data_IF_892462192305
#
_entry.id   IF_892462192305
#
_cell.length_a   1.000
_cell.length_b   1.000
_cell.length_c   1.000
_cell.angle_alpha   90.00
_cell.angle_beta   90.00
_cell.angle_gamma   90.00
#
_symmetry.space_group_name_H-M   'P 1'
#
loop_
_entity.id
_entity.type
_entity.pdbx_description
1 polymer ?
#
# COMPACT_ATOMS: atom_id res chain seq x y z
N UNK A 1 -20.12 2.61 -4.31
CA UNK A 1 -19.38 3.30 -4.54
C UNK A 1 -19.55 5.31 -5.11
N UNK A 2 -19.10 6.27 -4.64
CA UNK A 2 -19.14 7.56 -4.90
C UNK A 2 -18.40 7.64 -6.29
N UNK A 3 -19.17 7.25 -7.39
CA UNK A 3 -18.12 7.50 -9.06
C UNK A 3 -17.21 8.94 -9.07
N UNK A 4 -18.90 9.87 -8.70
CA UNK A 4 -18.25 11.21 -9.01
C UNK A 4 -16.98 11.75 -8.58
N UNK A 5 -17.08 10.91 -7.19
CA UNK A 5 -15.66 11.05 -6.28
C UNK A 5 -14.35 10.29 -7.05
N UNK A 6 -14.25 9.45 -7.23
CA UNK A 6 -13.23 8.86 -7.72
C UNK A 6 -13.08 9.35 -8.72
N UNK A 7 -13.56 9.85 -10.16
CA UNK A 7 -13.62 10.28 -11.13
C UNK A 7 -13.09 11.53 -10.53
N UNK A 8 -13.14 12.42 -9.98
CA UNK A 8 -12.39 13.46 -9.19
C UNK A 8 -10.90 13.55 -9.29
N UNK A 9 -10.60 12.45 -8.36
CA UNK A 9 -8.88 12.23 -8.04
C UNK A 9 -8.48 11.12 -8.48
N UNK A 10 -8.72 10.78 -9.48
CA UNK A 10 -8.75 9.56 -10.23
C UNK A 10 -7.43 9.61 -11.27
N UNK A 11 -7.55 10.96 -12.04
CA UNK A 11 -6.50 11.09 -12.89
C UNK A 11 -5.25 11.60 -11.83
N UNK A 12 -5.29 12.41 -11.18
CA UNK A 12 -3.98 12.74 -10.25
C UNK A 12 -3.09 11.74 -9.86
N UNK A 13 -3.94 10.41 -9.47
CA UNK A 13 -3.39 9.25 -8.71
C UNK A 13 -2.91 8.50 -9.81
N UNK A 14 -3.28 8.53 -10.63
CA UNK A 14 -3.21 7.32 -11.74
C UNK A 14 -1.93 8.11 -12.37
N UNK A 15 -1.91 9.57 -12.66
CA UNK A 15 -0.79 9.97 -13.08
C UNK A 15 0.61 10.00 -12.75
N UNK A 16 0.42 9.41 -11.47
CA UNK A 16 1.77 9.60 -10.22
C UNK A 16 2.13 7.96 -10.54
N UNK A 17 1.42 7.13 -11.15
CA UNK A 17 1.21 5.85 -11.02
C UNK A 17 2.03 5.75 -12.27
N UNK A 18 1.50 6.13 -13.23
CA UNK A 18 2.28 5.78 -14.29
C UNK A 18 3.53 6.63 -14.78
N UNK A 19 3.93 7.83 -14.28
CA UNK A 19 5.43 8.13 -13.88
C UNK A 19 5.95 7.47 -13.23
N UNK A 20 5.46 6.65 -12.24
CA UNK A 20 6.35 5.72 -11.37
C UNK A 20 6.74 4.49 -12.22
N UNK A 21 6.17 3.85 -13.09
CA UNK A 21 5.92 2.84 -13.55
C UNK A 21 6.89 3.04 -15.35
N UNK A 22 7.39 4.27 -15.57
CA UNK A 22 7.68 5.01 -16.47
C UNK A 22 9.77 5.09 -16.10
N UNK A 23 9.35 5.53 -14.72
CA UNK A 23 10.62 5.49 -14.26
C UNK A 23 10.99 3.68 -14.11
N UNK A 24 10.82 2.69 -14.48
CA UNK A 24 10.91 1.36 -13.93
C UNK A 24 11.26 0.77 -15.41
N UNK A 25 10.32 1.14 -16.36
CA UNK A 25 10.68 1.47 -17.95
C UNK A 25 12.06 1.39 -18.46
N UNK A 26 12.43 2.46 -18.10
CA UNK A 26 13.96 2.91 -18.10
C UNK A 26 14.77 2.44 -17.29
N UNK A 27 14.61 1.63 -16.30
CA UNK A 27 15.63 0.96 -15.38
C UNK A 27 15.15 -0.11 -14.62
N UNK A 28 14.14 -0.71 -15.09
CA UNK A 28 13.62 -1.94 -14.64
C UNK A 28 13.89 -2.74 -13.45
N UNK A 29 15.37 -2.41 -13.06
CA UNK A 29 16.20 -3.26 -11.81
C UNK A 29 15.84 -2.00 -10.53
N UNK A 30 15.35 -0.91 -10.83
CA UNK A 30 14.88 0.23 -9.82
C UNK A 30 14.22 -0.38 -8.74
N UNK A 31 14.11 0.07 -7.65
CA UNK A 31 12.84 -0.83 -6.70
C UNK A 31 11.47 0.01 -7.19
N UNK A 32 10.27 -0.37 -6.85
CA UNK A 32 9.24 0.31 -6.59
C UNK A 32 9.17 1.30 -5.25
N UNK A 33 10.45 1.39 -4.61
CA UNK A 33 10.00 2.32 -3.36
C UNK A 33 11.94 2.21 -3.13
N UNK A 34 12.37 3.64 -3.29
CA UNK A 34 14.20 3.65 -3.29
C UNK A 34 14.64 3.67 -2.29
N UNK A 35 13.94 4.77 -1.63
CA UNK A 35 14.26 5.14 -0.46
C UNK A 35 13.48 4.69 1.04
N UNK A 36 13.69 4.08 1.89
CA UNK A 36 12.76 4.21 3.01
C UNK A 36 12.99 4.46 4.45
N UNK A 37 14.48 4.99 4.47
CA UNK A 37 15.45 5.62 5.41
C UNK A 37 14.72 6.64 6.39
N UNK A 38 13.65 7.68 5.62
CA UNK A 38 12.60 8.36 6.62
C UNK A 38 11.38 7.52 7.31
N UNK A 39 11.30 6.24 6.68
CA UNK A 39 10.22 5.54 7.24
C UNK A 39 9.02 5.46 6.33
N UNK A 40 8.19 5.10 6.79
CA UNK A 40 6.15 4.82 6.12
C UNK A 40 6.00 6.70 6.04
N UNK A 41 5.72 6.75 4.98
CA UNK A 41 4.39 8.22 5.26
C UNK A 41 4.00 8.55 6.43
N UNK A 42 3.89 9.64 7.12
CA UNK A 42 3.20 10.00 8.17
C UNK A 42 2.91 11.35 7.98
N UNK A 43 1.78 11.93 9.05
CA UNK A 43 1.42 13.46 9.21
C UNK A 43 2.18 13.98 9.97
N UNK A 44 2.20 15.79 9.92
CA UNK A 44 3.18 15.93 11.20
C UNK A 44 2.51 15.74 12.98
N UNK A 45 1.74 15.48 13.31
CA UNK A 45 1.49 14.66 14.23
C UNK A 45 1.78 13.36 14.37
N UNK A 46 2.25 12.85 13.47
CA UNK A 46 3.20 11.17 13.57
C UNK A 46 2.53 10.35 13.22
N UNK A 47 0.54 10.55 13.19
CA UNK A 47 -0.04 9.43 12.66
C UNK A 47 0.48 8.72 11.39
N UNK A 48 0.93 7.57 11.03
CA UNK A 48 1.16 7.07 10.17
C UNK A 48 -0.43 6.99 8.81
N UNK A 49 0.54 7.06 7.67
CA UNK A 49 -0.83 6.75 6.54
C UNK A 49 -1.12 5.35 6.78
N UNK A 50 -1.81 4.79 5.82
CA UNK A 50 -2.62 3.21 5.62
C UNK A 50 -2.28 3.04 4.20
N UNK A 51 -2.54 1.58 3.50
CA UNK A 51 -2.59 0.75 2.53
C UNK A 51 -1.88 1.55 1.26
N UNK A 52 -2.61 1.93 -0.08
CA UNK A 52 -1.98 1.86 -1.06
C UNK A 52 -2.28 3.78 -0.90
N UNK A 53 -2.41 4.40 0.32
CA UNK A 53 -1.74 5.62 0.23
C UNK A 53 -0.27 5.55 0.71
N UNK A 54 -0.03 4.62 1.57
CA UNK A 54 1.55 4.81 1.71
C UNK A 54 2.36 4.12 0.02
N UNK A 55 1.97 3.92 -0.40
CA UNK A 55 2.62 3.54 -1.74
C UNK A 55 2.60 4.84 -2.59
N UNK A 56 1.36 5.51 -2.89
CA UNK A 56 1.44 6.69 -3.30
C UNK A 56 1.97 7.69 -3.03
N UNK A 57 2.28 8.14 -1.51
CA UNK A 57 2.46 9.01 -0.86
C UNK A 57 4.43 8.90 -0.99
N UNK A 58 4.56 7.54 -1.16
CA UNK A 58 6.22 7.56 -1.57
C UNK A 58 6.47 7.70 -2.72
N UNK A 59 5.78 6.77 -3.65
CA UNK A 59 5.76 7.61 -5.12
C UNK A 59 6.17 8.91 -5.10
N UNK A 60 5.16 9.67 -4.88
CA UNK A 60 4.89 11.13 -5.20
C UNK A 60 6.17 12.09 -4.29
N UNK A 61 6.58 11.25 -2.81
CA UNK A 61 8.06 11.91 -2.43
C UNK A 61 9.37 11.64 -3.48
N UNK A 62 9.28 10.27 -4.03
CA UNK A 62 10.64 10.32 -4.50
C UNK A 62 10.23 10.99 -6.15
N UNK A 63 9.06 11.24 -6.71
CA UNK A 63 9.22 11.70 -8.08
C UNK A 63 9.27 13.33 -7.99
N UNK A 64 8.93 13.86 -6.98
CA UNK A 64 8.98 15.40 -6.62
C UNK A 64 9.93 15.63 -6.12
N UNK A 65 11.15 14.70 -5.63
CA UNK A 65 11.99 15.02 -4.45
C UNK A 65 12.10 15.73 -3.59
N UNK A 66 11.19 15.22 -2.47
CA UNK A 66 10.92 15.63 -1.56
C UNK A 66 12.00 14.76 -0.17
N UNK A 67 12.43 15.71 0.55
CA UNK A 67 13.55 15.28 1.55
C UNK A 67 13.08 14.41 2.64
N UNK A 68 11.71 13.99 2.53
CA UNK A 68 10.67 13.28 3.45
C UNK A 68 9.48 12.64 3.36
N UNK A 69 8.78 11.59 3.39
CA UNK A 69 7.72 11.55 3.26
C UNK A 69 6.98 11.99 4.74
N UNK A 70 6.74 13.36 5.22
CA UNK A 70 5.83 14.19 5.58
C UNK A 70 4.78 14.56 5.56
N UNK A 71 3.90 14.58 5.50
CA UNK A 71 2.28 15.51 5.15
C UNK A 71 1.78 16.11 5.82
N UNK A 72 1.02 17.37 5.61
CA UNK A 72 0.38 18.00 6.33
C UNK A 72 -0.71 18.68 5.50
N UNK A 73 -2.26 18.69 6.40
CA UNK A 73 -3.39 19.18 5.88
C UNK A 73 -3.36 20.75 5.57
N UNK A 74 -3.78 21.68 4.81
CA UNK A 74 -3.99 23.01 5.00
C UNK A 74 -4.17 23.29 6.58
N UNK A 75 -5.11 22.66 7.33
CA UNK A 75 -5.24 23.11 8.60
C UNK A 75 -4.88 22.88 9.66
N UNK A 76 -3.71 21.77 9.52
CA UNK A 76 -2.71 21.23 10.44
C UNK A 76 -1.63 22.32 10.42
N UNK A 77 -1.09 22.65 8.61
CA UNK A 77 0.07 23.62 8.89
C UNK A 77 -0.32 24.73 9.20
N UNK A 78 -1.28 25.49 9.66
CA UNK A 78 -1.88 26.63 9.95
C UNK A 78 -1.77 26.67 11.46
N UNK A 79 -2.70 25.42 11.96
CA UNK A 79 -2.53 25.38 13.69
C UNK A 79 -1.03 25.37 13.79
N UNK A 80 0.04 24.61 13.09
CA UNK A 80 1.68 24.49 13.33
C UNK A 80 1.91 25.77 13.04
N UNK A 81 1.57 26.87 12.67
CA UNK A 81 2.53 28.41 12.36
C UNK A 81 2.80 28.03 10.92
N UNK A 82 2.35 27.29 10.09
CA UNK A 82 3.04 27.36 9.03
C UNK A 82 1.87 27.56 7.85
N UNK A 83 2.54 28.32 6.93
CA UNK A 83 2.55 28.46 5.22
C UNK A 83 2.17 27.47 4.31
N UNK A 84 1.59 26.99 3.71
CA UNK A 84 2.06 26.48 2.40
C UNK A 84 2.70 27.49 1.26
N UNK A 85 3.42 27.02 0.63
CA UNK A 85 4.46 27.93 -0.34
C UNK A 85 3.43 28.32 -1.45
N UNK A 86 3.40 29.17 -1.69
CA UNK A 86 2.20 29.78 -3.12
C UNK A 86 2.76 28.77 -4.68
N UNK A 87 1.48 28.46 -5.13
CA UNK A 87 1.62 27.45 -6.64
C UNK A 87 2.13 25.89 -6.07
N UNK A 88 2.16 25.52 -4.43
CA UNK A 88 2.03 24.54 -4.18
C UNK A 88 1.00 23.64 -4.77
N UNK A 89 0.88 22.72 -5.52
CA UNK A 89 -0.19 21.26 -5.78
C UNK A 89 -0.45 20.31 -4.94
N UNK A 90 -1.57 19.94 -4.38
CA UNK A 90 -1.90 19.38 -2.86
C UNK A 90 -2.12 18.11 -3.53
N UNK A 91 -1.73 16.55 -2.56
CA UNK A 91 -1.98 15.58 -2.96
C UNK A 91 -3.43 15.21 -2.59
N UNK A 92 -4.62 14.01 -2.99
CA UNK A 92 -5.33 13.57 -2.73
C UNK A 92 -5.18 12.31 -1.63
N UNK A 93 -5.15 12.22 -0.11
CA UNK A 93 -5.46 11.03 0.37
C UNK A 93 -6.48 10.07 0.60
N UNK A 94 -6.88 9.24 0.68
CA UNK A 94 -8.03 8.23 0.12
C UNK A 94 -8.20 7.37 1.41
N UNK A 95 -9.51 7.39 1.92
CA UNK A 95 -10.14 6.73 3.02
C UNK A 95 -11.56 5.99 2.56
N UNK A 96 -11.59 4.79 3.17
CA UNK A 96 -13.25 4.90 3.49
C UNK A 96 -13.42 5.14 4.47
N UNK A 97 -15.02 5.85 4.89
CA UNK A 97 -15.79 6.24 5.98
C UNK A 97 -17.03 5.07 6.03
N UNK A 98 -16.95 4.30 7.01
CA UNK A 98 -18.31 3.23 7.16
C UNK A 98 -19.79 4.41 7.62
N UNK A 99 -20.40 4.65 7.05
CA UNK A 99 -21.84 5.09 7.44
C UNK A 99 -23.13 4.13 7.77
N UNK A 100 -22.87 3.80 9.43
CA UNK A 100 -23.93 3.04 9.74
C UNK A 100 -25.16 3.54 9.64
N UNK A 101 -26.66 3.28 8.91
CA UNK A 101 -28.11 3.51 9.20
C UNK A 101 -28.78 2.81 9.20
N UNK A 102 -29.92 2.56 10.46
CA UNK A 102 -31.21 1.46 10.13
C UNK A 102 -31.94 1.62 9.06
N UNK A 103 -32.31 0.11 8.39
CA UNK A 103 -32.82 -0.10 7.47
C UNK A 103 -33.99 0.45 7.31
N UNK A 104 -34.87 0.85 8.30
CA UNK A 104 -36.09 1.42 8.73
C UNK A 104 -36.29 2.68 8.93
N UNK A 105 -35.85 3.48 9.79
CA UNK A 105 -35.64 4.15 10.57
C UNK A 105 -35.09 5.16 10.01
N UNK A 106 -34.11 4.89 8.68
CA UNK A 106 -33.14 5.49 8.28
C UNK A 106 -31.86 6.66 9.20
N UNK A 107 -32.07 6.14 10.42
CA UNK A 107 -31.34 7.24 11.67
C UNK A 107 -29.68 6.46 11.57
N UNK A 108 -29.07 7.27 11.50
CA UNK A 108 -27.33 7.06 11.66
C UNK A 108 -27.38 7.25 12.67
N UNK A 109 -25.87 5.79 12.74
CA UNK A 109 -25.62 5.95 14.42
C UNK A 109 -23.75 5.67 13.94
N UNK A 110 -23.15 6.41 14.76
CA UNK A 110 -21.87 6.19 14.91
C UNK A 110 -20.83 4.91 15.04
N UNK A 111 -19.98 4.12 14.46
CA UNK A 111 -19.47 2.85 14.69
C UNK A 111 -19.00 2.30 15.64
N UNK A 112 -18.94 3.36 16.78
CA UNK A 112 -18.74 2.57 18.13
C UNK A 112 -19.95 2.51 18.75
N UNK A 113 -21.03 3.34 18.83
CA UNK A 113 -22.23 2.75 18.74
C UNK A 113 -22.83 1.84 17.93
N UNK A 114 -22.30 1.30 16.82
CA UNK A 114 -22.88 -0.09 16.32
C UNK A 114 -22.15 -1.18 16.94
N UNK A 115 -21.14 -1.20 17.61
CA UNK A 115 -20.20 -2.45 17.91
C UNK A 115 -20.80 -2.26 19.11
N UNK A 116 -21.14 -1.88 19.67
CA UNK A 116 -21.92 -2.03 20.70
C UNK A 116 -23.05 -3.03 21.39
N UNK A 117 -23.52 -2.67 20.15
CA UNK A 117 -25.05 -2.98 20.16
C UNK A 117 -25.08 -4.85 19.89
N UNK A 118 -25.82 -6.03 20.35
CA UNK A 118 -26.15 -7.56 20.15
C UNK A 118 -26.16 -7.54 18.85
N UNK A 119 -25.06 -8.67 18.63
CA UNK A 119 -25.42 -9.20 16.89
C UNK A 119 -26.22 -9.32 16.14
N UNK A 120 -28.14 -9.52 17.26
CA UNK A 120 -28.96 -9.79 16.03
C UNK A 120 -29.57 -8.08 16.41
N UNK A 121 -29.15 -7.09 16.73
CA UNK A 121 -29.40 -5.89 16.39
C UNK A 121 -28.97 -5.20 15.15
N UNK A 122 -27.07 -5.47 15.54
CA UNK A 122 -26.70 -4.89 14.08
C UNK A 122 -27.42 -5.31 12.91
N UNK A 123 -28.01 -6.63 12.47
CA UNK A 123 -28.51 -7.43 11.40
C UNK A 123 -29.59 -5.92 11.07
N UNK A 124 -29.92 -4.99 11.82
CA UNK A 124 -31.36 -3.72 11.05
C UNK A 124 -30.57 -2.96 10.76
N UNK A 125 -29.18 -3.09 10.57
CA UNK A 125 -28.68 -1.90 9.93
C UNK A 125 -28.08 -1.91 9.29
N UNK A 126 -27.95 -1.06 7.71
CA UNK A 126 -26.87 -0.67 7.17
C UNK A 126 -26.02 -0.04 6.96
N UNK A 127 -24.55 -0.94 6.60
CA UNK A 127 -23.29 -0.87 6.76
C UNK A 127 -22.58 -0.19 5.31
N UNK A 128 -22.58 1.02 5.45
CA UNK A 128 -22.42 1.43 4.20
C UNK A 128 -20.94 2.04 3.69
N UNK A 129 -20.20 1.29 2.86
CA UNK A 129 -18.83 2.06 3.16
C UNK A 129 -18.72 3.22 2.28
N UNK A 130 -18.16 4.76 2.45
CA UNK A 130 -17.98 5.31 1.49
C UNK A 130 -16.85 5.84 1.58
N UNK A 131 -16.18 6.25 0.54
CA UNK A 131 -15.01 6.45 0.03
C UNK A 131 -14.90 8.05 0.46
N UNK A 132 -14.24 8.86 1.08
CA UNK A 132 -13.68 10.17 1.62
C UNK A 132 -12.02 10.43 0.85
N UNK A 133 -11.81 11.99 0.24
CA UNK A 133 -10.05 12.22 0.32
C UNK A 133 -10.42 13.60 0.96
N UNK A 134 -9.13 13.80 1.26
CA UNK A 134 -8.49 15.11 1.80
C UNK A 134 -7.22 15.29 1.00
N UNK A 135 -7.06 16.95 0.98
CA UNK A 135 -5.86 17.30 0.20
C UNK A 135 -4.77 16.99 0.96
N UNK A 136 -3.49 16.79 1.02
CA UNK A 136 -2.61 16.60 1.60
C UNK A 136 -1.29 17.66 0.93
N UNK A 137 -0.31 18.45 1.93
CA UNK A 137 0.86 18.67 1.42
C UNK A 137 2.27 17.93 1.88
N UNK A 138 3.22 17.91 0.94
CA UNK A 138 4.57 17.39 1.91
C UNK A 138 5.19 18.61 2.41
N UNK A 139 5.70 18.54 3.95
CA UNK A 139 6.56 19.34 4.26
C UNK A 139 7.37 20.75 3.67
N UNK A 140 7.89 20.15 2.51
CA UNK A 140 9.00 20.78 1.98
C UNK A 140 7.90 21.81 0.97
N UNK A 141 6.79 21.32 0.90
CA UNK A 141 5.99 22.67 0.03
C UNK A 141 5.23 23.48 1.34
N UNK A 142 6.11 23.73 2.33
CA UNK A 142 5.59 24.66 3.47
C UNK A 142 6.83 25.62 3.91
N UNK A 143 6.57 26.95 4.67
CA UNK A 143 7.86 27.51 4.71
C UNK A 143 8.40 26.86 6.00
N UNK A 144 8.35 26.08 6.50
CA UNK A 144 9.13 25.29 7.66
C UNK A 144 10.10 25.23 8.00
N UNK A 145 11.29 25.26 6.16
CA UNK A 145 12.60 25.37 6.69
C UNK A 145 12.82 27.22 7.12
N UNK A 146 12.31 27.63 7.04
CA UNK A 146 12.07 29.13 7.70
C UNK A 146 11.92 29.33 8.78
N UNK A 147 10.63 28.95 8.83
CA UNK A 147 10.05 29.39 10.27
C UNK A 147 10.26 28.07 11.32
N UNK A 148 11.10 26.87 11.07
CA UNK A 148 10.92 26.12 12.11
C UNK A 148 12.27 25.37 11.62
N UNK A 149 13.41 25.88 11.09
CA UNK A 149 14.75 25.58 10.76
C UNK A 149 15.38 24.27 11.70
N UNK A 150 15.40 23.98 12.67
CA UNK A 150 15.64 23.22 13.31
C UNK A 150 14.95 21.74 13.89
N UNK A 151 13.74 22.31 13.78
CA UNK A 151 12.51 21.17 13.73
C UNK A 151 12.30 20.54 12.02
N UNK A 152 12.34 21.33 11.43
CA UNK A 152 13.07 20.87 9.81
C UNK A 152 14.32 19.94 9.75
N UNK A 153 15.17 20.55 10.12
CA UNK A 153 16.61 19.68 10.14
C UNK A 153 16.36 18.11 10.79
N UNK A 154 15.65 18.37 12.16
CA UNK A 154 15.30 17.20 12.95
C UNK A 154 14.37 15.85 11.98
N UNK A 155 13.10 16.65 11.43
CA UNK A 155 12.34 15.97 10.72
C UNK A 155 12.72 15.06 9.49
N UNK A 156 13.92 15.85 8.70
CA UNK A 156 14.55 15.75 7.42
C UNK A 156 16.14 14.86 7.58
N UNK A 157 16.15 14.74 8.89
CA UNK A 157 17.66 13.53 9.52
C UNK A 157 16.82 12.21 8.79
N UNK A 158 17.53 11.58 7.96
CA UNK A 158 17.35 10.19 7.89
C UNK A 158 17.74 9.06 9.34
N UNK A 159 16.86 8.68 9.52
CA UNK A 159 16.58 7.69 11.19
C UNK A 159 16.47 6.05 10.67
N UNK A 160 15.90 5.85 9.36
CA UNK A 160 16.21 4.39 9.52
C UNK A 160 17.63 3.89 8.62
N UNK A 161 18.06 2.53 8.22
CA UNK A 161 19.19 2.23 7.81
C UNK A 161 19.25 2.41 6.48
N UNK A 162 20.33 3.28 5.90
CA UNK A 162 20.81 3.18 4.38
C UNK A 162 21.06 1.97 3.55
N UNK A 163 21.05 0.89 4.08
CA UNK A 163 22.02 -0.05 3.45
C UNK A 163 21.08 -1.24 3.40
N UNK A 164 20.37 -1.75 2.62
CA UNK A 164 19.90 -2.45 2.91
C UNK A 164 20.39 -4.34 2.09
N UNK A 165 21.87 -4.05 1.59
CA UNK A 165 22.76 -5.15 1.00
C UNK A 165 22.44 -6.36 1.69
N UNK A 166 23.50 -7.63 1.32
CA UNK A 166 23.51 -8.75 1.48
C UNK A 166 22.99 -9.62 2.74
N UNK A 167 22.50 -8.94 3.26
CA UNK A 167 22.42 -9.50 5.02
C UNK A 167 20.99 -9.41 5.25
N UNK A 168 20.01 -9.35 4.68
CA UNK A 168 18.56 -8.57 4.90
C UNK A 168 18.20 -9.74 5.45
N UNK A 169 17.67 -10.06 6.55
CA UNK A 169 17.02 -11.04 7.81
C UNK A 169 16.09 -10.06 7.97
N UNK A 170 14.55 -11.02 7.66
CA UNK A 170 12.75 -10.44 7.89
C UNK A 170 12.82 -11.38 9.04
N UNK A 171 13.02 -11.17 10.15
CA UNK A 171 12.58 -12.29 11.05
C UNK A 171 11.14 -12.70 11.44
N UNK A 172 9.95 -12.06 10.60
CA UNK A 172 8.67 -12.27 10.64
C UNK A 172 8.39 -13.20 9.88
N UNK A 173 8.85 -12.61 8.45
CA UNK A 173 8.91 -13.99 7.46
C UNK A 173 9.72 -15.69 7.57
N UNK A 174 10.97 -15.10 8.17
CA UNK A 174 11.83 -16.41 8.30
C UNK A 174 10.49 -17.14 9.49
N UNK A 175 9.88 -16.41 10.53
CA UNK A 175 9.23 -17.73 11.51
C UNK A 175 8.54 -18.36 10.52
N UNK A 176 7.29 -17.10 10.05
CA UNK A 176 6.21 -17.98 8.79
C UNK A 176 6.92 -19.30 8.11
N UNK A 177 7.92 -19.24 7.37
CA UNK A 177 8.54 -20.05 7.02
C UNK A 177 8.98 -21.67 7.82
N UNK A 178 9.56 -20.94 8.92
CA UNK A 178 9.96 -22.26 9.73
C UNK A 178 8.73 -22.61 10.49
N UNK A 179 7.62 -21.79 10.89
CA UNK A 179 6.33 -22.39 11.53
C UNK A 179 5.23 -23.00 10.61
N UNK A 180 5.71 -22.75 9.37
CA UNK A 180 4.63 -23.15 8.32
C UNK A 180 3.54 -22.31 8.70
N UNK A 181 3.07 -21.77 8.97
CA UNK A 181 2.19 -20.31 10.06
C UNK A 181 1.35 -19.93 8.71
N UNK A 182 1.74 -20.10 7.42
CA UNK A 182 0.95 -19.04 6.06
C UNK A 182 -0.53 -20.19 6.03
N UNK A 183 -1.54 -19.08 5.11
CA UNK A 183 -2.15 -19.63 5.38
C UNK A 183 -2.41 -21.10 4.06
N UNK A 184 -1.65 -21.18 3.27
CA UNK A 184 -1.36 -21.97 2.87
C UNK A 184 -0.07 -23.23 2.65
N UNK A 185 0.50 -24.12 2.63
CA UNK A 185 2.03 -24.73 2.65
C UNK A 185 3.07 -23.75 1.67
N UNK A 186 4.09 -23.83 2.47
CA UNK A 186 5.49 -22.95 1.25
C UNK A 186 6.75 -24.08 1.30
N UNK A 187 6.48 -24.73 0.20
CA UNK A 187 7.84 -25.53 -0.18
C UNK A 187 8.78 -24.60 -0.78
N UNK A 188 10.29 -24.49 -0.01
CA UNK A 188 11.26 -23.95 -0.44
C UNK A 188 12.08 -25.53 -1.40
N UNK A 189 12.20 -25.14 -2.69
CA UNK A 189 12.96 -25.98 -3.09
C UNK A 189 13.94 -25.41 -3.96
N UNK A 190 15.27 -26.15 -4.50
CA UNK A 190 16.08 -25.85 -5.44
C UNK A 190 15.56 -25.51 -6.93
N UNK A 191 15.69 -24.86 -7.67
CA UNK A 191 14.95 -23.97 -8.56
C UNK A 191 15.32 -23.02 -8.73
N UNK A 192 14.56 -21.96 -10.18
CA UNK A 192 14.99 -21.12 -10.75
C UNK A 192 13.44 -20.98 -11.00
N UNK A 193 12.29 -21.20 -10.53
CA UNK A 193 10.74 -20.33 -10.47
C UNK A 193 10.73 -20.20 -8.96
N UNK A 194 9.89 -18.90 -8.58
CA UNK A 194 8.02 -19.68 -7.93
C UNK A 194 6.98 -19.43 -8.52
N UNK A 195 6.39 -19.74 -8.08
CA UNK A 195 4.70 -20.24 -8.47
C UNK A 195 4.26 -20.55 -7.22
N UNK A 196 2.93 -19.21 -7.24
CA UNK A 196 1.81 -20.05 -6.72
C UNK A 196 0.64 -20.84 -7.19
N UNK A 197 0.16 -21.94 -6.81
CA UNK A 197 -0.73 -23.32 -7.90
C UNK A 197 -2.45 -22.76 -6.90
N UNK A 198 -2.96 -21.98 -7.85
CA UNK A 198 -4.82 -21.63 -7.15
C UNK A 198 -5.41 -23.64 -7.00
N UNK A 199 -5.25 -23.98 -8.04
CA UNK A 199 -5.64 -25.54 -7.99
C UNK A 199 -5.28 -26.60 -6.81
N UNK A 200 -3.67 -25.99 -6.03
CA UNK A 200 -3.06 -26.80 -5.15
C UNK A 200 -2.91 -26.24 -4.12
N UNK A 201 -3.54 -25.19 -3.94
CA UNK A 201 -3.53 -24.04 -2.77
C UNK A 201 -2.16 -24.36 -1.87
N UNK A 202 -0.99 -23.82 -3.09
CA UNK A 202 0.27 -24.26 -2.19
C UNK A 202 1.44 -22.95 -3.03
N UNK A 203 2.04 -22.71 -2.18
CA UNK A 203 3.09 -21.70 -2.72
C UNK A 203 4.67 -22.49 -3.02
N UNK A 204 5.46 -22.74 -4.31
CA UNK A 204 6.65 -22.87 -4.40
C UNK A 204 7.40 -22.12 -4.22
N UNK A 205 8.56 -21.76 -3.75
CA UNK A 205 9.85 -20.81 -3.78
C UNK A 205 10.99 -21.39 -3.91
N UNK A 206 11.90 -21.05 -4.67
CA UNK A 206 13.68 -20.94 -4.19
C UNK A 206 14.01 -20.82 -3.06
N UNK A 207 14.66 -21.95 -2.44
CA UNK A 207 15.86 -21.76 -1.44
C UNK A 207 16.25 -20.19 -1.39
N UNK A 208 16.49 -19.41 -0.22
CA UNK A 208 17.00 -18.19 0.02
C UNK A 208 18.26 -18.27 -0.23
N UNK A 209 19.30 -18.93 0.13
CA UNK A 209 20.67 -19.26 -0.93
C UNK A 209 20.67 -19.15 -2.07
N UNK A 210 19.38 -19.31 -3.10
CA UNK A 210 19.85 -19.21 -4.02
C UNK A 210 19.29 -17.78 -4.98
N UNK A 211 18.91 -16.83 -3.79
CA UNK A 211 19.14 -15.13 -4.36
C UNK A 211 19.96 -14.59 -4.15
N UNK A 212 20.87 -13.71 -5.09
CA UNK A 212 22.34 -12.61 -4.60
C UNK A 212 21.73 -11.94 -3.42
N UNK A 213 20.26 -11.74 -3.23
CA UNK A 213 20.16 -10.85 -2.23
C UNK A 213 18.89 -10.90 -1.56
N UNK A 214 19.05 -11.28 0.05
CA UNK A 214 17.91 -11.52 1.07
C UNK A 214 16.26 -11.01 0.22
N UNK A 215 16.55 -9.57 -0.29
CA UNK A 215 15.50 -8.68 -0.17
C UNK A 215 14.69 -8.94 -1.56
N UNK A 216 15.95 -9.66 -2.52
CA UNK A 216 14.91 -10.76 -3.53
C UNK A 216 14.34 -11.84 -3.01
N UNK A 217 14.87 -12.35 -2.01
CA UNK A 217 13.91 -13.88 -1.70
C UNK A 217 12.61 -13.18 -1.46
N UNK A 218 12.63 -12.45 -0.41
CA UNK A 218 11.31 -11.67 0.31
C UNK A 218 10.64 -11.37 -0.39
N UNK A 219 11.14 -10.47 -1.54
CA UNK A 219 10.21 -9.94 -2.63
C UNK A 219 9.62 -10.87 -3.34
N UNK A 220 10.03 -11.88 -4.00
CA UNK A 220 9.74 -12.85 -4.38
C UNK A 220 8.79 -13.80 -3.60
N UNK A 221 8.78 -13.73 -2.16
CA UNK A 221 7.83 -14.72 -1.28
C UNK A 221 6.84 -13.78 -1.07
N UNK A 222 6.81 -12.67 -0.90
CA UNK A 222 5.49 -12.01 -0.88
C UNK A 222 4.67 -11.28 -2.31
N UNK A 223 5.23 -12.06 -3.06
CA UNK A 223 4.64 -11.90 -4.36
C UNK A 223 3.54 -13.12 -4.72
N UNK A 224 4.46 -14.30 -3.87
CA UNK A 224 3.38 -15.66 -4.49
C UNK A 224 2.03 -15.72 -3.12
N UNK A 225 2.65 -15.31 -2.07
CA UNK A 225 1.94 -15.43 -0.63
C UNK A 225 1.04 -14.05 -1.21
N UNK A 226 1.06 -13.08 -1.81
CA UNK A 226 0.05 -12.44 -2.49
C UNK A 226 -0.70 -13.12 -3.32
N UNK A 227 0.00 -13.72 -3.89
CA UNK A 227 -1.20 -14.11 -5.27
C UNK A 227 -2.09 -15.35 -4.77
N UNK A 228 -1.30 -15.98 -3.54
CA UNK A 228 -2.26 -16.91 -2.19
C UNK A 228 -3.65 -16.17 -1.80
N UNK A 229 -3.37 -15.27 -1.15
CA UNK A 229 -4.46 -14.20 -0.99
C UNK A 229 -5.86 -14.01 -1.25
N UNK A 230 -5.58 -14.34 -3.14
CA UNK A 230 -6.58 -14.81 -4.06
C UNK A 230 -7.07 -15.88 -4.26
N UNK A 231 -7.04 -16.75 -3.73
CA UNK A 231 -7.63 -18.35 -3.81
C UNK A 231 -9.07 -18.07 -3.58
N UNK A 232 -9.57 -18.86 -4.15
CA UNK A 232 -11.68 -18.72 -4.03
C UNK A 232 -11.86 -18.76 -2.75
N UNK A 233 -10.90 -19.15 -1.46
CA UNK A 233 -11.74 -19.38 -0.19
C UNK A 233 -11.36 -18.22 0.48
N UNK A 234 -10.40 -17.42 0.19
CA UNK A 234 -9.67 -15.89 0.71
C UNK A 234 -10.84 -15.10 -0.10
N UNK A 235 -10.00 -14.14 -1.01
CA UNK A 235 -10.32 -12.49 -1.45
C UNK A 235 -10.83 -12.92 -2.75
N UNK A 236 -10.81 -14.40 -3.07
CA UNK A 236 -11.63 -14.81 -4.60
C UNK A 236 -11.37 -14.01 -5.42
N UNK A 237 -10.13 -13.30 -6.00
CA UNK A 237 -9.70 -12.88 -6.95
C UNK A 237 -9.25 -13.71 -8.23
N UNK A 238 -9.64 -13.56 -9.80
CA UNK A 238 -9.05 -13.93 -10.93
C UNK A 238 -7.85 -13.72 -11.35
N UNK A 239 -7.87 -15.20 -11.57
CA UNK A 239 -6.23 -15.37 -12.16
C UNK A 239 -6.09 -14.82 -13.39
N UNK A 240 -7.04 -15.06 -14.26
CA UNK A 240 -6.86 -15.54 -15.79
C UNK A 240 -7.30 -16.85 -16.19
N UNK A 241 -7.46 -16.99 -17.31
CA UNK A 241 -7.94 -18.28 -18.06
C UNK A 241 -6.25 -18.95 -18.48
N UNK A 242 -5.56 -18.09 -19.08
CA UNK A 242 -4.03 -17.93 -19.43
C UNK A 242 -3.11 -17.26 -19.45
N UNK A 243 -1.74 -17.38 -19.75
CA UNK A 243 -0.60 -16.21 -19.39
C UNK A 243 -0.50 -15.34 -20.54
N UNK A 244 -0.81 -13.99 -20.04
CA UNK A 244 -1.30 -13.08 -20.50
C UNK A 244 -2.28 -12.04 -21.20
N UNK A 245 -3.47 -12.95 -20.57
CA UNK A 245 -5.02 -12.76 -20.58
C UNK A 245 -4.63 -11.31 -19.27
N UNK A 246 -5.95 -10.62 -19.65
CA UNK A 246 -6.19 -9.02 -18.73
C UNK A 246 -6.26 -9.64 -17.65
N UNK A 247 -7.26 -10.27 -16.65
CA UNK A 247 -7.20 -10.93 -15.70
C UNK A 247 -5.91 -11.21 -14.98
N UNK A 248 -5.31 -12.01 -15.86
CA UNK A 248 -3.64 -12.79 -15.11
C UNK A 248 -2.93 -11.49 -15.32
N UNK A 249 -2.85 -10.17 -16.29
CA UNK A 249 -1.95 -8.89 -16.14
C UNK A 249 -2.38 -7.97 -14.79
N UNK A 250 -3.78 -8.29 -14.66
CA UNK A 250 -4.00 -7.51 -13.32
C UNK A 250 -3.89 -8.30 -12.04
N UNK A 251 -3.48 -9.72 -11.87
CA UNK A 251 -3.25 -10.09 -10.98
C UNK A 251 -1.71 -9.96 -10.60
N UNK A 252 -1.00 -10.01 -11.82
CA UNK A 252 0.37 -9.63 -11.37
C UNK A 252 0.58 -8.57 -10.58
N UNK A 253 0.22 -7.16 -11.00
CA UNK A 253 0.28 -5.76 -10.90
C UNK A 253 -0.43 -5.80 -9.73
N UNK A 254 -1.08 -6.51 -8.94
CA UNK A 254 -2.28 -6.89 -7.68
C UNK A 254 -1.03 -7.29 -6.81
N UNK A 255 -0.59 -8.25 -7.26
CA UNK A 255 0.98 -8.90 -6.71
C UNK A 255 2.40 -7.98 -6.16
N UNK A 256 2.84 -7.38 -7.40
CA UNK A 256 4.01 -6.43 -7.44
C UNK A 256 3.61 -5.29 -6.48
N UNK A 257 2.51 -4.71 -6.64
CA UNK A 257 2.06 -3.41 -5.55
C UNK A 257 1.86 -4.02 -3.95
N UNK A 258 0.92 -4.95 -4.16
CA UNK A 258 1.06 -5.62 -2.82
C UNK A 258 2.94 -5.81 -1.90
N UNK A 259 3.34 -7.06 -2.71
CA UNK A 259 4.50 -6.98 -2.38
C UNK A 259 5.58 -5.56 -1.90
N UNK A 260 5.26 -4.69 -3.05
CA UNK A 260 5.94 -3.65 -2.50
C UNK A 260 5.33 -2.87 -1.25
N UNK A 261 4.01 -2.58 -1.21
CA UNK A 261 3.84 -2.47 0.37
C UNK A 261 4.36 -3.01 1.15
N UNK A 262 3.86 -4.08 1.46
CA UNK A 262 4.12 -5.51 2.61
C UNK A 262 5.72 -5.45 2.49
N UNK A 263 6.78 -5.21 1.66
CA UNK A 263 8.01 -4.57 1.64
C UNK A 263 8.58 -3.55 2.41
N UNK A 264 7.52 -2.73 2.20
CA UNK A 264 7.70 -1.10 3.05
C UNK A 264 7.68 -1.06 4.70
N UNK A 265 6.18 -2.23 4.45
CA UNK A 265 5.95 -1.80 6.30
C UNK A 265 6.71 -2.97 6.78
N UNK A 266 7.53 -4.07 6.41
CA UNK A 266 8.57 -4.60 6.74
C UNK A 266 10.13 -3.91 6.57
N UNK A 267 10.08 -2.90 6.17
CA UNK A 267 11.44 -2.49 6.32
C UNK A 267 12.55 -2.49 5.42
N UNK A 268 11.66 -3.08 4.30
CA UNK A 268 13.10 -3.07 3.29
C UNK A 268 12.43 -2.69 1.63
N UNK A 269 13.04 -2.78 0.86
CA UNK A 269 12.92 -1.65 -0.36
C UNK A 269 12.48 -3.47 -1.77
N UNK A 270 11.65 -3.19 -2.49
CA UNK A 270 11.14 -3.98 -3.05
C UNK A 270 11.75 -4.14 -4.74
N UNK A 271 12.10 -4.68 -5.55
CA UNK A 271 12.35 -4.48 -6.91
C UNK A 271 11.41 -4.67 -7.74
N UNK A 272 10.87 -4.53 -9.43
CA UNK A 272 9.98 -5.85 -9.86
C UNK A 272 10.42 -6.82 -10.39
N UNK A 273 10.02 -7.89 -10.56
CA UNK A 273 10.23 -9.18 -10.52
C UNK A 273 10.56 -9.00 -12.37
N UNK A 274 11.46 -9.42 -12.75
CA UNK A 274 11.52 -9.72 -14.42
C UNK A 274 11.00 -9.82 -15.50
N UNK A 275 9.99 -10.52 -14.73
CA UNK A 275 8.86 -11.22 -15.56
C UNK A 275 7.52 -10.39 -15.52
N UNK A 276 7.53 -10.16 -14.40
CA UNK A 276 6.11 -8.76 -14.45
C UNK A 276 7.03 -7.33 -15.12
N UNK A 277 8.02 -6.92 -15.22
CA UNK A 277 8.59 -6.02 -16.49
C UNK A 277 7.92 -6.25 -18.08
N UNK A 278 7.88 -7.54 -17.83
CA UNK A 278 6.85 -7.39 -19.28
C UNK A 278 6.06 -6.94 -19.44
N UNK A 279 5.18 -6.49 -18.16
CA UNK A 279 3.46 -6.49 -18.11
C UNK A 279 3.51 -4.56 -18.00
N UNK A 280 5.14 -3.80 -17.92
CA UNK A 280 4.48 -2.49 -18.11
C UNK A 280 3.86 -1.42 -18.41
N UNK A 281 4.04 -1.99 -19.78
CA UNK A 281 3.13 -1.50 -21.15
C UNK A 281 2.20 -1.51 -21.37
N UNK A 282 1.30 -2.66 -20.60
CA UNK A 282 0.19 -3.08 -21.13
C UNK A 282 -1.00 -2.73 -19.31
N UNK A 283 -0.41 -2.30 -18.74
CA UNK A 283 -0.35 -1.59 -17.46
C UNK A 283 -0.60 -0.38 -17.95
N UNK A 284 0.11 0.58 -18.46
CA UNK A 284 0.10 1.95 -18.65
C UNK A 284 -0.70 2.12 -19.47
N UNK A 285 -1.28 1.18 -20.68
CA UNK A 285 -2.35 1.33 -21.44
C UNK A 285 -3.57 1.29 -20.93
N UNK A 286 -3.39 0.01 -19.76
CA UNK A 286 -5.20 0.13 -19.30
C UNK A 286 -5.11 1.50 -18.49
N UNK A 287 -3.73 2.01 -17.59
CA UNK A 287 -4.47 3.19 -16.94
C UNK A 287 -4.27 4.62 -17.82
N UNK A 288 -3.62 4.37 -19.03
CA UNK A 288 -4.16 5.36 -20.18
C UNK A 288 -5.54 5.67 -20.53
N UNK A 289 -6.26 4.47 -20.78
CA UNK A 289 -7.62 3.97 -20.97
C UNK A 289 -8.74 4.32 -19.96
N UNK A 290 -8.40 4.20 -18.62
CA UNK A 290 -9.47 3.70 -17.78
C UNK A 290 -9.17 4.22 -16.52
N UNK A 291 -8.44 5.50 -16.23
CA UNK A 291 -7.99 6.30 -14.98
C UNK A 291 -8.50 5.38 -13.76
N UNK A 292 -9.47 5.49 -13.69
CA UNK A 292 -10.51 4.69 -12.35
C UNK A 292 -9.91 3.36 -11.99
N UNK A 293 -9.43 2.63 -12.96
CA UNK A 293 -8.91 0.85 -12.90
C UNK A 293 -7.71 1.10 -11.75
N UNK A 294 -7.18 2.02 -11.67
CA UNK A 294 -5.97 2.06 -10.41
C UNK A 294 -6.80 1.84 -9.11
N UNK A 295 -8.23 2.53 -8.77
CA UNK A 295 -8.65 2.24 -7.69
C UNK A 295 -9.47 0.93 -7.30
N UNK A 296 -9.33 0.38 -8.50
CA UNK A 296 -9.85 -1.38 -8.48
C UNK A 296 -9.03 -1.87 -7.84
N UNK A 297 -7.02 -2.09 -8.35
CA UNK A 297 -6.25 -2.43 -8.59
C UNK A 297 -5.56 -2.21 -6.77
N UNK A 298 -5.88 -0.91 -6.55
CA UNK A 298 -5.42 -0.26 -5.12
C UNK A 298 -6.26 -1.17 -3.90
N UNK A 299 -7.36 -1.42 -4.67
CA UNK A 299 -8.50 -2.06 -3.45
C UNK A 299 -8.42 -3.45 -3.46
N UNK A 300 -7.85 -4.05 -3.82
CA UNK A 300 -7.25 -5.59 -4.01
C UNK A 300 -5.89 -5.18 -3.46
N UNK A 301 -4.52 -4.43 -3.45
CA UNK A 301 -3.42 -4.78 -2.97
C UNK A 301 -4.25 -3.99 -1.37
N UNK A 302 -4.71 -3.62 -1.21
CA UNK A 302 -5.10 -2.93 0.41
C UNK A 302 -6.00 -4.59 0.87
N UNK A 303 -6.51 -5.19 0.62
CA UNK A 303 -6.98 -6.38 1.14
C UNK A 303 -5.94 -7.49 1.36
N UNK A 304 -5.03 -7.63 -0.06
CA UNK A 304 -4.11 -8.40 0.41
C UNK A 304 -2.90 -7.91 1.23
N UNK A 305 -2.69 -6.79 1.37
CA UNK A 305 -1.68 -6.26 2.13
C UNK A 305 -1.93 -6.43 3.79
N UNK A 306 -3.44 -6.16 3.88
CA UNK A 306 -4.42 -6.22 5.53
C UNK A 306 -4.27 -7.90 5.73
N UNK A 307 -4.66 -8.43 5.03
CA UNK A 307 -4.41 -10.05 5.36
C UNK A 307 -3.16 -10.47 5.56
N UNK A 308 -2.02 -10.18 4.68
CA UNK A 308 -0.53 -10.22 5.04
C UNK A 308 -0.27 -9.89 6.24
N UNK A 309 -0.53 -8.69 6.67
CA UNK A 309 -0.22 -7.79 7.84
C UNK A 309 -0.79 -8.77 9.02
N UNK A 310 -1.95 -8.93 9.06
CA UNK A 310 -2.48 -9.74 9.92
C UNK A 310 -2.36 -10.92 10.71
N UNK A 311 -2.03 -11.68 9.83
CA UNK A 311 -1.55 -12.58 9.64
C UNK A 311 -0.05 -12.74 10.44
N UNK A 312 0.71 -11.66 9.67
CA UNK A 312 2.10 -11.83 10.24
C UNK A 312 2.03 -11.14 11.47
N UNK A 313 0.68 -10.74 11.83
CA UNK A 313 1.00 -9.86 13.41
C UNK A 313 1.97 -9.13 13.41
N UNK A 314 2.05 -8.03 11.90
CA UNK A 314 2.86 -6.85 12.12
C UNK A 314 2.14 -6.38 12.71
N UNK A 315 2.27 -5.69 13.87
CA UNK A 315 1.67 -4.66 14.57
C UNK A 315 1.98 -3.23 13.86
N UNK A 316 0.91 -2.73 13.07
CA UNK A 316 -0.26 -1.63 13.27
C UNK A 316 0.18 -0.73 14.37
N UNK A 317 0.97 0.31 14.30
CA UNK A 317 0.85 1.28 16.00
C UNK A 317 -0.44 1.67 15.94
N UNK A 318 -1.12 1.63 17.11
CA UNK A 318 -2.82 2.22 16.90
C UNK A 318 -2.95 3.67 16.64
N UNK A 319 -3.48 3.92 15.94
CA UNK A 319 -4.15 5.22 15.52
C UNK A 319 -4.27 5.82 17.28
N UNK A 320 -3.47 7.26 16.79
CA UNK A 320 -3.69 8.36 18.13
C UNK A 320 -4.91 8.51 18.31
N UNK A 321 -5.76 8.76 19.37
CA UNK A 321 -7.44 9.38 20.16
C UNK A 321 -7.35 10.72 19.03
N UNK A 322 -8.34 10.13 18.25
CA UNK A 322 -8.87 11.44 16.99
C UNK A 322 -7.89 11.35 16.24
N UNK A 323 -7.15 10.17 15.57
CA UNK A 323 -7.64 9.43 14.17
C UNK A 323 -8.51 8.98 14.03
N UNK A 324 -8.57 9.50 12.42
CA UNK A 324 -10.03 8.61 11.96
C UNK A 324 -9.50 7.08 11.57
N UNK A 325 -10.84 6.11 12.47
CA UNK A 325 -10.19 4.27 12.27
C UNK A 325 -9.95 4.01 11.35
N UNK A 326 -9.06 2.99 11.30
CA UNK A 326 -8.25 2.61 9.90
C UNK A 326 -9.64 1.58 9.67
N UNK A 327 -10.43 1.35 10.52
CA UNK A 327 -11.48 -0.01 10.57
C UNK A 327 -12.00 0.30 8.56
N UNK A 328 -11.68 1.29 8.37
CA UNK A 328 -12.70 2.06 7.09
C UNK A 328 -11.64 1.61 5.86
N UNK A 329 -10.92 0.93 5.74
CA UNK A 329 -9.85 0.68 4.39
C UNK A 329 -10.30 -0.68 4.14
#
# INVERSE_FOLDING_TARGET
>A
MNKNLIEKIAPQLTELMIKKMETLTEAWRKPWIADLAHGLPRNLRGTPYRGGNILMLLFLSEIAGYRTPLFTTFKQAKEEGLNILKGSGSFPVFFWKLYIRHKETRKKIELAEYYRLPQEQRRQYDVLPVMRYYPVFNIDQTDMSEQQPERYASLTTPTGPKDYSDGLTCEVLDRMLAEQSWLCPILLKSGNRASYSPTLDRIVCPEKRQFPEGAAFYTTLLHEVTHSTGHAERLNRSFGACYGDADYIREELVAELTAALCGAMLGFATTPREESAAYIKDWLAEFHKEPTYLFDILTDVNRAARMISERLAVEQEPAPPGAIPAEAA
#
